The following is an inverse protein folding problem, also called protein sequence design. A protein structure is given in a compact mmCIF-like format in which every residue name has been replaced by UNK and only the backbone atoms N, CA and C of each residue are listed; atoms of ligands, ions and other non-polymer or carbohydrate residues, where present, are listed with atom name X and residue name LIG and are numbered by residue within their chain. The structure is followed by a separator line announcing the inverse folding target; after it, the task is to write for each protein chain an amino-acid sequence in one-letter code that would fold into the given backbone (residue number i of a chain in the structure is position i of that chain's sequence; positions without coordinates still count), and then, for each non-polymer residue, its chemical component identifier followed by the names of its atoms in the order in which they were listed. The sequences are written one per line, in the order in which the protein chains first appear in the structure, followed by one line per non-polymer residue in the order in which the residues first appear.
data_IF_383678910722
#
_entry.id   IF_383678910722
#
_cell.length_a   1.000
_cell.length_b   1.000
_cell.length_c   1.000
_cell.angle_alpha   90.00
_cell.angle_beta   90.00
_cell.angle_gamma   90.00
#
_symmetry.space_group_name_H-M   'P 1'
#
loop_
_entity.id
_entity.type
_entity.pdbx_description
1 polymer ?
#
# COMPACT_ATOMS: atom_id res chain seq x y z
N UNK A 1 -7.74 -3.19 1.07
CA UNK A 1 -7.43 -2.66 -0.21
C UNK A 1 -7.29 -3.60 -1.43
N UNK A 2 -7.52 -3.72 -2.41
CA UNK A 2 -6.88 -4.19 -3.99
C UNK A 2 -7.51 -3.50 -5.07
N UNK A 3 -6.26 -3.78 -5.84
CA UNK A 3 -6.44 -2.90 -7.12
C UNK A 3 -5.85 -3.88 -8.17
N UNK A 4 -6.78 -3.56 -9.62
CA UNK A 4 -7.00 -4.08 -10.56
C UNK A 4 -5.47 -4.07 -11.35
N UNK A 5 -4.98 -5.04 -12.17
CA UNK A 5 -3.78 -4.89 -12.84
C UNK A 5 -2.91 -6.54 -12.69
N UNK A 6 -3.43 -7.22 -12.09
CA UNK A 6 -3.52 -9.07 -12.72
C UNK A 6 -4.62 -9.60 -13.86
N UNK A 7 -4.29 -11.17 -13.85
CA UNK A 7 -5.13 -11.82 -14.81
C UNK A 7 -4.24 -12.59 -15.99
N UNK A 8 -5.17 -13.40 -16.55
CA UNK A 8 -5.02 -13.88 -17.90
C UNK A 8 -5.33 -12.85 -18.81
N UNK A 9 -4.75 -13.19 -20.14
CA UNK A 9 -5.00 -12.71 -21.11
C UNK A 9 -6.27 -12.74 -21.60
N UNK A 10 -7.25 -12.16 -22.43
CA UNK A 10 -8.82 -12.34 -22.48
C UNK A 10 -8.50 -12.69 -24.21
N UNK A 11 -9.46 -13.19 -24.79
CA UNK A 11 -9.48 -13.88 -26.31
C UNK A 11 -8.87 -12.91 -27.60
N UNK A 12 -8.72 -11.43 -26.96
CA UNK A 12 -8.14 -10.06 -27.72
C UNK A 12 -6.48 -9.71 -27.43
N UNK A 13 -6.04 -10.88 -26.84
CA UNK A 13 -4.89 -10.89 -26.24
C UNK A 13 -4.48 -9.48 -25.07
N UNK A 14 -5.58 -8.93 -24.71
CA UNK A 14 -5.50 -7.76 -23.92
C UNK A 14 -5.65 -8.30 -21.90
N UNK A 15 -5.15 -8.27 -20.86
CA UNK A 15 -5.57 -8.52 -19.52
C UNK A 15 -6.96 -8.20 -19.02
N UNK A 16 -8.02 -9.08 -18.84
CA UNK A 16 -8.85 -8.97 -18.60
C UNK A 16 -9.06 -8.54 -17.17
N UNK A 17 -8.25 -8.18 -16.28
CA UNK A 17 -8.01 -8.22 -15.18
C UNK A 17 -8.16 -9.01 -13.69
N UNK A 18 -8.01 -8.49 -12.90
CA UNK A 18 -7.55 -9.66 -11.37
C UNK A 18 -6.97 -8.75 -10.36
N UNK A 19 -7.39 -9.01 -9.49
CA UNK A 19 -7.02 -8.08 -8.24
C UNK A 19 -5.83 -8.70 -6.91
N UNK A 20 -4.99 -7.44 -6.97
CA UNK A 20 -3.59 -7.81 -5.87
C UNK A 20 -3.73 -7.30 -4.65
N UNK A 21 -3.37 -7.48 -3.65
CA UNK A 21 -3.25 -7.17 -2.74
C UNK A 21 -2.11 -6.06 -2.76
N UNK A 22 -3.10 -5.21 -1.63
CA UNK A 22 -2.39 -4.21 -1.69
C UNK A 22 -1.73 -3.29 -0.31
N UNK A 23 -2.22 -3.88 0.74
CA UNK A 23 -2.24 -3.55 1.96
C UNK A 23 -3.07 -4.45 3.16
N UNK A 24 -2.33 -4.80 4.01
CA UNK A 24 -3.06 -5.71 5.12
C UNK A 24 -3.16 -4.97 6.46
N UNK A 25 -4.05 -5.06 7.07
CA UNK A 25 -4.47 -4.01 8.34
C UNK A 25 -4.88 -5.03 9.43
N UNK A 26 -4.04 -5.30 10.54
CA UNK A 26 -4.49 -6.45 11.63
C UNK A 26 -4.32 -5.71 13.39
N UNK A 27 -5.30 -6.06 13.68
CA UNK A 27 -5.53 -6.11 15.39
C UNK A 27 -5.22 -7.30 15.90
N UNK A 28 -3.91 -7.31 16.95
CA UNK A 28 -3.33 -8.43 16.83
C UNK A 28 -3.32 -8.48 18.51
N UNK A 29 -4.21 -7.70 19.58
CA UNK A 29 -4.35 -8.11 20.77
C UNK A 29 -3.03 -7.80 21.81
N UNK A 30 -3.21 -8.36 22.53
CA UNK A 30 -1.71 -8.20 23.32
C UNK A 30 -1.12 -9.23 22.90
N UNK A 31 -1.11 -10.03 21.65
CA UNK A 31 -0.72 -11.64 21.66
C UNK A 31 1.11 -10.91 21.31
N UNK A 32 1.43 -10.34 20.34
CA UNK A 32 2.98 -9.77 19.99
C UNK A 32 3.36 -9.34 21.92
N UNK A 33 2.84 -8.49 22.14
CA UNK A 33 3.08 -7.71 23.17
C UNK A 33 3.18 -8.45 24.58
N UNK A 34 2.67 -9.64 24.73
CA UNK A 34 2.93 -10.87 25.71
C UNK A 34 4.75 -11.44 25.34
N UNK A 35 4.68 -11.54 23.83
CA UNK A 35 6.21 -12.41 23.28
C UNK A 35 7.12 -10.74 23.72
N UNK A 36 6.83 -9.98 23.63
CA UNK A 36 7.82 -9.27 23.80
C UNK A 36 7.86 -8.22 24.76
N UNK A 37 7.28 -8.79 25.95
CA UNK A 37 7.06 -8.41 27.24
C UNK A 37 6.43 -6.90 27.36
N UNK A 38 5.83 -5.92 26.64
CA UNK A 38 5.46 -5.32 26.32
C UNK A 38 4.02 -4.49 27.00
N UNK A 39 4.31 -3.40 28.17
CA UNK A 39 3.54 -3.46 28.98
C UNK A 39 3.23 -1.96 28.95
N UNK A 40 2.11 -1.32 29.89
CA UNK A 40 2.24 -0.23 30.65
C UNK A 40 1.37 -0.22 31.73
N UNK A 41 1.48 1.13 32.70
CA UNK A 41 1.23 1.38 33.63
C UNK A 41 -0.40 1.98 32.88
N UNK A 42 -1.28 1.08 33.75
CA UNK A 42 -2.53 1.81 33.76
C UNK A 42 -3.08 2.63 34.42
N UNK A 43 -3.51 4.79 33.65
CA UNK A 43 -3.48 5.35 34.75
C UNK A 43 -4.73 5.18 35.82
N UNK A 44 -5.65 4.71 35.24
CA UNK A 44 -6.61 4.57 36.44
C UNK A 44 -6.81 3.28 37.53
N UNK A 45 -6.33 2.25 37.12
CA UNK A 45 -6.12 0.98 37.86
C UNK A 45 -4.47 1.11 38.76
N UNK A 46 -3.78 1.86 38.33
CA UNK A 46 -2.76 1.81 38.33
C UNK A 46 -1.92 0.19 38.75
N UNK A 47 -2.28 -0.65 37.69
CA UNK A 47 -2.06 -2.16 37.18
C UNK A 47 -0.87 -1.82 36.40
N UNK A 48 0.06 -2.93 36.45
CA UNK A 48 1.05 -2.72 34.65
C UNK A 48 0.21 -3.87 34.16
N UNK A 49 -0.14 -3.81 32.57
CA UNK A 49 -1.15 -4.33 31.84
C UNK A 49 0.08 -4.87 30.66
N UNK A 50 -0.53 -5.54 30.12
CA UNK A 50 -0.18 -5.89 28.17
C UNK A 50 -0.57 -4.48 27.49
N UNK A 51 0.22 -3.80 26.61
CA UNK A 51 -0.14 -3.16 25.35
C UNK A 51 -1.04 -3.79 24.30
N UNK A 52 -1.92 -3.40 23.89
CA UNK A 52 -2.15 -4.02 22.54
C UNK A 52 -1.95 -3.61 21.48
N UNK A 53 -1.02 -4.51 20.30
CA UNK A 53 -0.58 -3.93 19.18
C UNK A 53 -1.72 -3.82 18.01
N UNK A 54 -1.18 -3.18 16.67
CA UNK A 54 -1.92 -3.40 15.51
C UNK A 54 -1.08 -2.76 14.54
N UNK A 55 -1.10 -3.56 13.08
CA UNK A 55 -0.35 -2.60 12.04
C UNK A 55 -1.21 -2.66 10.95
N UNK A 56 -0.48 -1.36 10.28
CA UNK A 56 -1.30 -1.33 8.80
C UNK A 56 0.21 -0.59 7.65
N UNK A 57 -0.42 -1.45 6.22
CA UNK A 57 0.22 -1.06 5.46
C UNK A 57 0.13 0.43 5.19
N UNK A 58 0.80 1.60 4.84
CA UNK A 58 0.69 2.59 4.54
C UNK A 58 0.98 3.09 3.01
N UNK A 59 1.85 2.29 2.34
CA UNK A 59 1.93 1.95 0.83
C UNK A 59 3.03 1.14 1.06
N UNK A 60 2.92 0.02 -0.06
CA UNK A 60 3.60 -0.84 -0.19
C UNK A 60 4.66 -0.68 -1.68
N UNK A 61 6.28 -0.70 -0.96
CA UNK A 61 6.58 0.36 -2.32
C UNK A 61 7.50 -0.65 -3.77
N UNK A 62 6.85 -1.73 -3.79
CA UNK A 62 6.97 -1.96 -5.33
C UNK A 62 5.39 -1.89 -5.18
N UNK A 63 4.08 -2.83 -5.08
CA UNK A 63 3.04 -2.69 -4.86
C UNK A 63 2.20 -1.76 -5.74
N UNK A 64 2.73 -0.18 -5.03
CA UNK A 64 1.85 1.10 -5.18
C UNK A 64 2.32 1.76 -6.62
N UNK A 65 3.53 1.44 -7.55
CA UNK A 65 3.96 1.48 -8.29
C UNK A 65 3.38 1.23 -9.56
N UNK A 66 2.75 -0.15 -9.85
CA UNK A 66 2.11 -1.03 -10.74
C UNK A 66 0.56 -0.11 -11.07
N UNK A 67 -0.12 0.32 -10.43
CA UNK A 67 -1.41 1.12 -10.11
C UNK A 67 -0.94 2.51 -10.56
N UNK A 68 -0.16 3.57 -10.41
CA UNK A 68 0.00 4.40 -10.86
C UNK A 68 1.10 4.41 -12.55
N UNK A 69 1.83 3.31 -12.92
CA UNK A 69 2.12 2.79 -13.87
C UNK A 69 1.03 2.97 -15.11
N UNK A 70 0.39 1.44 -14.84
CA UNK A 70 -0.96 1.25 -15.60
C UNK A 70 -1.84 2.32 -15.63
N UNK A 71 -2.84 2.84 -14.74
CA UNK A 71 -3.71 3.68 -14.32
C UNK A 71 -3.31 4.93 -14.78
N UNK A 72 -2.07 5.14 -14.99
CA UNK A 72 -1.40 6.65 -15.57
C UNK A 72 -0.74 6.94 -16.89
N UNK A 73 -0.82 5.91 -17.46
CA UNK A 73 -0.37 5.28 -18.82
C UNK A 73 -1.00 6.21 -20.30
N UNK A 74 -0.45 7.11 -21.02
CA UNK A 74 -1.12 7.29 -21.97
C UNK A 74 -0.74 6.50 -23.18
N UNK A 75 -1.20 7.28 -24.31
CA UNK A 75 -1.66 6.39 -25.49
C UNK A 75 -0.03 6.27 -26.15
N UNK A 76 0.69 7.34 -25.96
CA UNK A 76 2.33 6.99 -26.44
C UNK A 76 3.01 6.56 -25.79
N UNK A 77 2.90 5.89 -24.87
CA UNK A 77 3.10 4.92 -23.60
C UNK A 77 4.30 6.08 -22.43
N UNK A 78 3.74 7.58 -22.76
CA UNK A 78 4.04 8.10 -21.28
C UNK A 78 3.43 8.24 -20.18
N UNK A 79 3.62 8.11 -18.62
CA UNK A 79 3.21 7.93 -17.89
C UNK A 79 2.34 9.83 -17.19
N UNK A 80 1.40 9.80 -16.90
CA UNK A 80 1.14 11.09 -16.38
C UNK A 80 1.62 10.96 -15.01
N UNK A 81 2.20 12.14 -13.92
CA UNK A 81 2.25 12.04 -12.88
C UNK A 81 0.98 12.22 -11.91
N UNK A 82 0.94 11.89 -10.67
CA UNK A 82 -0.31 12.27 -10.34
C UNK A 82 -0.25 13.73 -9.81
N UNK A 83 -0.87 14.55 -9.62
CA UNK A 83 -0.75 15.72 -8.52
C UNK A 83 0.01 15.61 -7.30
N UNK A 84 -0.66 14.91 -6.72
CA UNK A 84 -0.21 15.26 -5.11
C UNK A 84 1.56 14.04 -5.12
N UNK A 85 1.82 13.61 -6.00
CA UNK A 85 3.40 13.19 -6.29
C UNK A 85 4.29 14.24 -7.15
N UNK A 86 3.59 15.23 -7.95
CA UNK A 86 4.62 16.21 -8.09
C UNK A 86 5.57 16.69 -7.49
N UNK A 87 5.78 17.29 -6.18
CA UNK A 87 5.95 17.96 -5.08
C UNK A 87 7.55 17.25 -5.27
N UNK A 88 7.02 15.94 -4.88
CA UNK A 88 8.31 14.75 -4.54
C UNK A 88 9.11 14.44 -6.16
N UNK A 89 8.60 15.15 -7.13
CA UNK A 89 9.27 14.54 -8.57
C UNK A 89 10.27 15.72 -8.99
N UNK A 90 10.08 16.90 -8.10
CA UNK A 90 10.93 18.30 -8.72
C UNK A 90 9.59 19.01 -10.04
N UNK A 91 8.15 18.66 -9.87
CA UNK A 91 7.25 19.74 -10.65
C UNK A 91 6.85 18.53 -11.82
N UNK A 92 7.87 17.17 -11.78
CA UNK A 92 7.31 16.75 -12.70
C UNK A 92 6.24 16.23 -13.27
N UNK A 93 5.63 16.09 -14.43
CA UNK A 93 4.32 16.17 -14.32
C UNK A 93 4.31 14.77 -15.45
N UNK A 94 5.19 14.51 -16.50
CA UNK A 94 5.20 13.02 -17.18
C UNK A 94 6.60 12.61 -17.22
N UNK A 95 6.43 10.95 -17.00
CA UNK A 95 7.78 9.92 -16.92
C UNK A 95 7.38 9.54 -18.67
N UNK A 96 8.69 9.69 -19.12
CA UNK A 96 8.76 9.28 -20.86
C UNK A 96 9.80 8.54 -20.74
N UNK A 97 9.54 7.39 -21.71
CA UNK A 97 11.08 6.99 -22.08
C UNK A 97 12.50 7.54 -22.05
N UNK A 98 13.52 7.12 -21.87
CA UNK A 98 14.73 7.56 -22.22
C UNK A 98 15.19 7.35 -23.71
#
# INVERSE_FOLDING_TARGET
CWMPGRGADGDDGRPVGDWGETHSASRLGDYQCRRLNLRYRDPETKKTVFAYSLNNTVAASPRILIPILEMHQQADGSVSVPEALRPYMGGMETITSP
#
